data_IF_436274769719
#
_entry.id   IF_436274769719
#
_cell.length_a   1.000
_cell.length_b   1.000
_cell.length_c   1.000
_cell.angle_alpha   90.00
_cell.angle_beta   90.00
_cell.angle_gamma   90.00
#
_symmetry.space_group_name_H-M   'P 1'
#
loop_
_entity.id
_entity.type
_entity.pdbx_description
1 polymer ?
#
# COMPACT_ATOMS: atom_id res chain seq x y z
N UNK A 1 13.27 14.39 -14.11
CA UNK A 1 12.76 12.67 -14.33
C UNK A 1 11.83 13.09 -13.37
N UNK A 2 10.32 12.68 -13.15
CA UNK A 2 9.22 12.36 -12.72
C UNK A 2 9.46 10.72 -12.42
N UNK A 3 9.41 10.58 -10.93
CA UNK A 3 9.54 9.21 -10.40
C UNK A 3 8.27 9.07 -10.24
N UNK A 4 7.38 7.23 -9.78
CA UNK A 4 6.87 6.78 -10.16
C UNK A 4 5.98 7.55 -8.66
N UNK A 5 6.44 8.02 -7.84
CA UNK A 5 5.60 8.67 -6.25
C UNK A 5 5.40 9.94 -7.34
N UNK A 6 6.15 10.43 -8.03
CA UNK A 6 5.35 11.99 -8.07
C UNK A 6 4.21 11.87 -9.38
N UNK A 7 4.29 10.80 -9.83
CA UNK A 7 2.90 10.49 -10.68
C UNK A 7 1.65 10.19 -9.65
N UNK A 8 1.71 9.14 -8.59
CA UNK A 8 1.01 9.28 -7.40
C UNK A 8 0.27 10.44 -7.02
N UNK A 9 1.51 11.16 -6.14
CA UNK A 9 0.89 12.50 -5.93
C UNK A 9 0.26 13.49 -6.88
N UNK A 10 0.66 13.60 -8.37
CA UNK A 10 -0.09 14.25 -8.98
C UNK A 10 -1.75 13.83 -9.31
N UNK A 11 -1.67 12.59 -9.80
CA UNK A 11 -2.81 12.03 -9.79
C UNK A 11 -3.79 12.30 -8.80
N UNK A 12 -3.92 11.93 -7.51
CA UNK A 12 -4.75 12.11 -6.41
C UNK A 12 -4.64 14.12 -6.15
N UNK A 13 -3.78 14.31 -6.57
CA UNK A 13 -3.90 16.12 -6.60
C UNK A 13 -5.20 16.76 -7.84
N UNK A 14 -4.94 15.98 -8.71
CA UNK A 14 -5.60 16.60 -9.84
C UNK A 14 -6.63 15.92 -10.13
N UNK A 15 -7.38 15.22 -9.00
CA UNK A 15 -8.55 14.35 -9.11
C UNK A 15 -9.72 15.17 -8.31
N UNK A 16 -11.03 15.97 -9.27
CA UNK A 16 -11.51 16.77 -8.63
C UNK A 16 -12.83 15.80 -7.72
N UNK A 17 -13.32 14.58 -7.96
CA UNK A 17 -13.95 13.78 -7.44
C UNK A 17 -13.68 13.56 -5.46
N UNK A 18 -14.92 12.98 -4.72
CA UNK A 18 -14.39 12.70 -3.37
C UNK A 18 -14.03 11.31 -3.27
N UNK A 19 -13.05 11.31 -2.84
CA UNK A 19 -12.68 9.96 -2.00
C UNK A 19 -11.60 10.11 -0.55
N UNK A 20 -12.05 8.76 0.32
CA UNK A 20 -11.45 8.53 1.33
C UNK A 20 -10.07 8.82 1.64
N UNK A 21 -9.94 9.88 2.78
CA UNK A 21 -8.96 10.94 2.69
C UNK A 21 -7.73 10.11 3.34
N UNK A 22 -7.79 8.26 3.62
CA UNK A 22 -6.46 7.88 4.02
C UNK A 22 -6.17 6.93 2.86
N UNK A 23 -6.43 6.96 1.77
CA UNK A 23 -5.64 7.12 0.27
C UNK A 23 -4.62 8.12 -0.11
N UNK A 24 -4.64 9.03 0.62
CA UNK A 24 -3.63 10.01 0.54
C UNK A 24 -2.27 9.85 1.13
N UNK A 25 -2.45 8.82 1.31
CA UNK A 25 -0.90 8.20 2.61
C UNK A 25 -0.41 7.16 1.47
N UNK A 26 -1.00 7.38 0.51
CA UNK A 26 -0.34 6.17 -0.85
C UNK A 26 1.10 6.29 -1.16
N UNK A 27 1.04 7.83 -1.84
CA UNK A 27 2.65 7.57 -1.91
C UNK A 27 3.94 7.79 -1.33
N UNK A 28 3.39 8.10 0.09
CA UNK A 28 4.65 8.33 1.11
C UNK A 28 4.85 6.33 1.49
N UNK A 29 3.39 5.74 1.56
CA UNK A 29 3.57 3.83 1.68
C UNK A 29 4.57 3.23 0.81
N UNK A 30 4.32 3.74 -0.91
CA UNK A 30 5.19 3.47 -1.79
C UNK A 30 6.61 3.47 -2.35
N UNK A 31 6.74 5.26 -1.43
CA UNK A 31 8.51 5.54 -1.26
C UNK A 31 8.49 5.10 -0.09
N UNK A 32 7.85 4.23 1.15
CA UNK A 32 8.40 3.14 2.40
C UNK A 32 8.99 1.91 1.79
N UNK A 33 8.26 1.83 0.96
CA UNK A 33 8.54 0.01 0.69
C UNK A 33 9.74 -0.19 -0.59
N UNK A 34 9.75 1.58 -1.50
CA UNK A 34 10.89 1.25 -2.12
C UNK A 34 12.02 1.40 -1.68
N UNK A 35 11.70 2.53 -0.35
CA UNK A 35 13.59 2.38 0.73
C UNK A 35 13.86 1.22 1.41
N UNK A 36 12.65 -0.11 2.04
CA UNK A 36 12.56 -1.09 2.45
C UNK A 36 13.24 -2.01 1.54
N UNK A 37 13.33 -1.56 -0.07
CA UNK A 37 14.50 -2.87 -0.85
C UNK A 37 15.45 -2.66 -0.49
N UNK A 38 15.66 -1.74 0.06
CA UNK A 38 17.57 -1.54 0.30
C UNK A 38 18.09 -1.98 1.66
N UNK A 39 17.10 -2.43 2.31
CA UNK A 39 17.36 -3.22 3.61
C UNK A 39 17.99 -4.68 3.80
N UNK A 40 18.37 -5.43 4.76
CA UNK A 40 18.95 -6.16 5.09
C UNK A 40 18.42 -7.21 5.46
N UNK A 41 16.61 -7.15 5.00
CA UNK A 41 15.66 -8.12 5.46
C UNK A 41 15.97 -9.57 4.54
N UNK A 42 14.91 -10.47 5.26
CA UNK A 42 14.93 -11.72 4.83
C UNK A 42 15.25 -11.99 3.39
N UNK A 43 14.74 -12.61 2.28
CA UNK A 43 14.31 -13.38 1.05
C UNK A 43 13.11 -13.35 0.80
N UNK A 44 12.30 -13.60 1.83
CA UNK A 44 11.00 -13.48 1.58
C UNK A 44 10.03 -12.17 1.92
N UNK A 45 10.65 -11.52 2.66
CA UNK A 45 10.51 -10.19 3.25
C UNK A 45 10.36 -9.15 1.84
N UNK A 46 11.38 -8.88 1.28
CA UNK A 46 12.39 -8.65 -0.07
C UNK A 46 10.88 -9.12 -1.35
N UNK A 47 10.75 -10.20 -1.65
CA UNK A 47 9.76 -10.88 -2.31
C UNK A 47 8.53 -10.34 -2.45
N UNK A 48 7.94 -10.22 -0.41
CA UNK A 48 6.80 -9.39 -0.19
C UNK A 48 6.56 -8.04 -0.86
N UNK A 49 7.65 -7.32 -0.60
CA UNK A 49 8.19 -6.04 -0.79
C UNK A 49 7.41 -5.65 -2.40
N UNK A 50 8.89 -6.77 -3.27
CA UNK A 50 8.60 -6.61 -4.38
C UNK A 50 6.62 -6.76 -4.79
N UNK A 51 6.53 -7.75 -4.63
CA UNK A 51 5.09 -8.17 -4.52
C UNK A 51 3.71 -7.05 -4.48
N UNK A 52 3.84 -6.44 -3.10
CA UNK A 52 3.57 -4.89 -2.95
C UNK A 52 3.68 -4.00 -4.28
N UNK A 53 4.90 -4.02 -4.65
CA UNK A 53 5.42 -2.77 -5.74
C UNK A 53 4.77 -3.27 -7.15
N UNK A 54 4.74 -4.66 -7.27
CA UNK A 54 4.35 -4.84 -8.85
C UNK A 54 2.77 -4.61 -8.69
N UNK A 55 2.34 -4.46 -7.63
CA UNK A 55 1.08 -4.43 -7.76
C UNK A 55 0.51 -3.18 -7.83
N UNK A 56 1.09 -2.19 -7.30
CA UNK A 56 0.63 -0.77 -7.87
C UNK A 56 0.98 -0.18 -9.40
N UNK A 57 1.87 -1.50 -10.22
CA UNK A 57 1.71 -1.14 -11.83
C UNK A 57 1.18 -1.93 -11.98
N UNK A 58 0.32 -3.07 -12.15
CA UNK A 58 -0.48 -3.92 -12.51
C UNK A 58 -1.88 -2.98 -13.35
N UNK A 59 -1.57 -3.26 -14.67
CA UNK A 59 -2.75 -2.59 -15.07
C UNK A 59 -3.88 -3.50 -15.18
N UNK A 60 -5.32 -3.02 -15.39
CA UNK A 60 -6.76 -3.56 -14.87
C UNK A 60 -6.45 -4.43 -13.42
N UNK A 61 -5.97 -4.16 -12.32
CA UNK A 61 -6.03 -5.03 -11.21
C UNK A 61 -7.37 -4.81 -10.62
N UNK A 62 -7.68 -5.76 -9.29
CA UNK A 62 -9.36 -6.12 -8.71
C UNK A 62 -9.89 -4.49 -8.64
N UNK A 63 -9.50 -3.36 -8.45
CA UNK A 63 -9.99 -2.26 -8.42
C UNK A 63 -9.25 -1.07 -9.06
N UNK A 64 -9.13 -1.23 -10.39
CA UNK A 64 -8.90 -0.30 -11.53
C UNK A 64 -9.26 1.03 -11.36
N UNK A 65 -8.01 2.13 -11.08
CA UNK A 65 -8.11 3.29 -11.09
C UNK A 65 -8.28 4.26 -12.08
N UNK A 66 -8.22 3.83 -13.81
CA UNK A 66 -8.77 4.17 -14.88
C UNK A 66 -10.47 4.01 -14.63
N UNK A 67 -11.13 3.23 -13.70
CA UNK A 67 -12.59 3.38 -13.73
C UNK A 67 -12.88 4.18 -12.48
N UNK A 68 -12.70 3.70 -11.28
CA UNK A 68 -12.93 4.42 -10.07
C UNK A 68 -12.15 6.19 -9.60
N UNK A 69 -11.10 6.34 -10.36
CA UNK A 69 -9.77 7.30 -10.08
C UNK A 69 -9.16 6.70 -9.08
N UNK A 70 -8.83 7.80 -8.27
CA UNK A 70 -7.68 7.70 -6.57
C UNK A 70 -8.33 6.20 -6.07
N UNK A 71 -10.31 6.25 -5.72
CA UNK A 71 -10.40 5.39 -4.97
C UNK A 71 -10.51 3.72 -5.37
N UNK A 72 -9.59 3.64 -6.63
CA UNK A 72 -9.32 2.18 -7.17
C UNK A 72 -8.54 1.99 -6.36
N UNK A 73 -7.02 2.78 -5.39
CA UNK A 73 -6.09 1.99 -5.22
C UNK A 73 -6.27 1.59 -3.85
N UNK A 74 -7.61 1.56 -3.19
CA UNK A 74 -8.39 1.03 -1.85
C UNK A 74 -7.27 -0.51 -1.98
N UNK A 75 -7.10 -1.49 -3.27
CA UNK A 75 -6.63 -2.64 -2.74
C UNK A 75 -5.01 -2.34 -3.00
N UNK A 76 -4.25 -1.63 -3.46
CA UNK A 76 -2.82 -1.31 -3.55
C UNK A 76 -2.58 -0.97 -2.29
N UNK A 77 -3.15 -0.34 -1.52
CA UNK A 77 -2.98 0.40 -0.06
C UNK A 77 -3.39 -0.60 0.96
N UNK A 78 -4.19 -1.62 0.68
CA UNK A 78 -4.14 -2.90 1.70
C UNK A 78 -3.35 -3.46 1.58
N UNK A 79 -2.49 -3.89 0.06
CA UNK A 79 -1.35 -4.79 -0.22
C UNK A 79 -0.24 -4.22 0.40
N UNK A 80 0.03 -3.11 0.40
CA UNK A 80 1.25 -2.19 1.20
C UNK A 80 0.56 -2.38 2.53
N UNK A 81 -0.01 -1.96 2.84
CA UNK A 81 -0.18 -1.97 4.58
C UNK A 81 -0.08 -3.86 5.23
N UNK A 82 -0.55 -4.83 4.73
CA UNK A 82 -0.39 -5.96 4.96
C UNK A 82 0.63 -6.14 4.69
N UNK A 83 1.79 -5.93 3.88
CA UNK A 83 2.87 -5.89 3.87
C UNK A 83 4.17 -5.45 4.96
N UNK A 84 3.64 -4.00 5.09
CA UNK A 84 4.57 -3.33 6.09
C UNK A 84 4.09 -3.71 7.36
N UNK A 85 2.42 -4.33 7.79
CA UNK A 85 2.40 -5.05 9.15
C UNK A 85 3.13 -6.02 9.36
N UNK A 86 3.34 -7.35 8.27
CA UNK A 86 4.44 -8.28 8.47
C UNK A 86 5.83 -7.71 8.65
N UNK A 87 6.09 -6.81 8.05
CA UNK A 87 7.69 -6.54 8.27
C UNK A 87 7.77 -5.44 9.78
N UNK A 88 6.36 -4.82 9.97
CA UNK A 88 6.77 -4.39 11.80
C UNK A 88 6.82 -5.40 12.70
N UNK A 89 5.87 -6.91 12.26
CA UNK A 89 5.90 -7.90 13.53
C UNK A 89 7.55 -8.54 13.26
N UNK A 90 8.45 -8.36 12.17
CA UNK A 90 8.98 -9.83 11.90
C UNK A 90 10.22 -8.59 12.56
N UNK A 91 10.54 -7.20 12.13
CA UNK A 91 11.46 -6.33 12.07
C UNK A 91 11.59 -5.52 13.00
N UNK A 92 10.11 -4.93 13.88
CA UNK A 92 9.64 -3.99 14.70
C UNK A 92 9.21 -2.67 13.95
N UNK A 93 8.90 -1.51 14.64
CA UNK A 93 8.11 -0.21 14.04
C UNK A 93 9.43 0.67 13.57
N UNK A 94 10.43 0.62 14.68
CA UNK A 94 11.60 1.39 14.14
C UNK A 94 11.90 1.41 12.90
N UNK A 95 12.14 -0.12 12.52
CA UNK A 95 12.55 0.02 10.47
C UNK A 95 11.66 0.71 10.05
N UNK A 96 10.27 0.81 9.95
CA UNK A 96 9.24 1.65 9.46
C UNK A 96 10.04 3.06 9.40
N UNK A 97 9.65 3.48 11.06
CA UNK A 97 9.89 4.70 11.28
C UNK A 97 10.80 5.72 10.63
N UNK A 98 12.12 4.48 10.35
CA UNK A 98 13.61 5.20 9.90
C UNK A 98 13.35 5.72 8.37
N UNK A 99 12.33 5.48 7.63
CA UNK A 99 11.91 5.96 6.32
C UNK A 99 10.52 6.63 5.95
N UNK A 100 9.93 6.15 7.22
CA UNK A 100 8.68 7.17 6.86
C UNK A 100 8.60 8.94 6.91
N UNK A 101 7.99 9.25 5.52
CA UNK A 101 8.20 10.97 5.38
C UNK A 101 6.45 11.50 5.20
N UNK A 102 5.24 10.57 5.69
CA UNK A 102 4.46 10.77 5.93
C UNK A 102 3.99 11.89 6.92
N UNK A 103 2.63 12.27 7.16
CA UNK A 103 1.79 13.25 7.91
C UNK A 103 1.98 11.96 9.30
N UNK A 104 2.44 12.04 10.77
CA UNK A 104 1.64 11.51 11.75
C UNK A 104 2.61 10.61 12.20
N UNK A 105 1.68 9.74 12.72
CA UNK A 105 2.55 8.48 13.98
C UNK A 105 2.39 7.12 12.41
N UNK A 106 3.50 6.66 12.02
CA UNK A 106 3.57 6.01 10.99
C UNK A 106 2.47 4.18 11.77
N UNK A 107 2.75 4.34 12.92
CA UNK A 107 1.58 3.13 13.44
C UNK A 107 0.64 3.56 13.28
N UNK A 108 0.28 4.56 13.50
CA UNK A 108 -1.33 5.16 13.79
C UNK A 108 -1.79 4.97 12.29
N UNK A 109 -1.06 5.54 11.07
CA UNK A 109 -1.49 5.96 9.85
C UNK A 109 -1.51 4.31 8.97
N UNK A 110 -0.43 3.62 9.65
CA UNK A 110 -0.49 1.82 8.86
C UNK A 110 -2.03 1.33 9.78
N UNK A 111 -2.32 1.05 10.61
CA UNK A 111 -3.29 0.74 11.46
C UNK A 111 -4.32 1.32 10.77
N UNK A 112 -4.71 2.51 10.63
CA UNK A 112 -5.56 3.30 10.05
C UNK A 112 -6.07 2.62 8.63
N UNK A 113 -5.10 3.01 7.86
CA UNK A 113 -5.12 2.47 6.01
C UNK A 113 -5.42 1.21 6.27
N UNK A 114 -4.67 0.44 7.08
CA UNK A 114 -5.50 -1.31 6.99
C UNK A 114 -6.91 -1.55 7.26
N UNK A 115 -7.08 -0.95 8.38
CA UNK A 115 -8.33 -1.39 9.17
C UNK A 115 -9.49 -0.82 7.92
N UNK A 116 -9.43 0.47 7.79
CA UNK A 116 -10.39 0.97 6.41
C UNK A 116 -10.23 0.56 5.29
N UNK A 117 -9.58 -0.18 4.78
CA UNK A 117 -9.30 -0.96 3.21
C UNK A 117 -9.53 -2.18 3.30
N UNK A 118 -8.71 -2.95 4.45
CA UNK A 118 -9.67 -4.33 4.62
C UNK A 118 -11.01 -4.28 5.10
N UNK A 119 -11.62 -2.92 5.31
CA UNK A 119 -13.19 -3.46 5.91
C UNK A 119 -13.74 -3.09 4.65
N UNK A 120 -14.03 -1.77 4.07
CA UNK A 120 -14.20 -2.26 2.59
C UNK A 120 -13.88 -2.93 1.48
N UNK A 121 -12.66 -3.95 0.96
CA UNK A 121 -12.79 -5.35 0.40
C UNK A 121 -13.48 -6.05 1.27
N UNK A 122 -13.82 -6.01 2.64
CA UNK A 122 -14.81 -7.38 2.88
C UNK A 122 -16.44 -7.34 2.77
N UNK A 123 -16.32 -5.63 2.46
CA UNK A 123 -18.07 -5.21 2.30
C UNK A 123 -18.00 -5.85 0.87
N UNK A 124 -17.42 -5.80 -0.58
CA UNK A 124 -17.28 -5.78 -1.53
C UNK A 124 -17.23 -7.44 -2.05
N UNK A 125 -16.15 -8.23 -0.86
CA UNK A 125 -15.82 -9.85 -1.00
C UNK A 125 -14.51 -9.98 -2.21
N UNK A 126 -14.12 -8.66 -1.65
CA UNK A 126 -12.81 -8.84 -2.55
C UNK A 126 -11.51 -9.09 -2.25
N UNK A 127 -11.16 -9.19 -0.83
CA UNK A 127 -10.00 -9.77 -0.39
C UNK A 127 -9.41 -10.68 -0.78
N UNK A 128 -10.43 -11.73 -1.34
CA UNK A 128 -9.13 -13.31 -1.96
C UNK A 128 -8.96 -12.97 -3.41
N UNK A 129 -9.52 -11.94 -4.25
CA UNK A 129 -9.24 -11.80 -5.84
C UNK A 129 -7.65 -10.91 -5.24
N UNK A 130 -7.78 -9.89 -4.39
CA UNK A 130 -6.39 -9.06 -4.25
C UNK A 130 -4.67 -10.34 -3.98
N UNK A 131 -5.40 -10.54 -3.07
CA UNK A 131 -4.46 -11.56 -2.58
C UNK A 131 -4.08 -12.67 -3.40
N UNK A 132 -5.06 -13.15 -4.15
CA UNK A 132 -4.56 -14.28 -5.50
C UNK A 132 -3.63 -13.33 -6.28
N UNK A 133 -3.88 -12.26 -6.85
CA UNK A 133 -3.31 -11.53 -7.78
C UNK A 133 -1.94 -10.95 -6.91
N UNK A 134 -1.28 -11.14 -5.99
CA UNK A 134 0.27 -10.92 -5.19
C UNK A 134 0.10 -12.24 -4.84
N UNK A 135 -0.12 -13.27 -4.76
CA UNK A 135 0.54 -14.24 -3.82
C UNK A 135 1.15 -14.21 -2.68
N UNK A 136 -0.07 -13.29 -2.14
CA UNK A 136 0.64 -12.85 -0.58
C UNK A 136 -0.85 -13.38 0.60
N UNK A 137 -0.50 -14.02 1.77
CA UNK A 137 -0.99 -14.72 2.75
C UNK A 137 -1.35 -13.64 3.76
N UNK A 138 -2.61 -13.40 4.55
CA UNK A 138 -2.92 -12.98 5.60
C UNK A 138 -2.34 -13.81 6.44
N UNK A 139 -1.43 -13.40 7.60
CA UNK A 139 -1.61 -13.82 8.86
C UNK A 139 -2.36 -13.99 9.53
N UNK A 140 -2.87 -15.24 9.90
CA UNK A 140 -3.66 -16.02 11.06
C UNK A 140 -3.95 -15.91 12.25
#
# INVERSE_FOLDING_TARGET
>A
MKNYNDFLKEELNNFAGNFPQYINNIPEFFNLLCKLTEEKVSKETKREIYAALAYFVLPNDVISEDVYGPAGYIDDLFVCCLVLKKIENQYGLKLLEKYWVGDGEIKKVLNLCYTETLKELKEQDLVEAVLKETTLEMEK
#
